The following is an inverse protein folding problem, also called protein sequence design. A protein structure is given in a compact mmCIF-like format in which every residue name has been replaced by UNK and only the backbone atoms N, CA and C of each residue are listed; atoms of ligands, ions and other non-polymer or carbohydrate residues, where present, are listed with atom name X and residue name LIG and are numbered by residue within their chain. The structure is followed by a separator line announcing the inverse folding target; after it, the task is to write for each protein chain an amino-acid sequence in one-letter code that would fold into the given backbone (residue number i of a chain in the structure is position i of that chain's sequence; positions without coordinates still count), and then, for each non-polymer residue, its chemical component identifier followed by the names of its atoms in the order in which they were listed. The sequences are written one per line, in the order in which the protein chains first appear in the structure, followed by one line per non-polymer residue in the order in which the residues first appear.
data_IF_076933909444
#
_entry.id   IF_076933909444
#
_cell.length_a   1.000
_cell.length_b   1.000
_cell.length_c   1.000
_cell.angle_alpha   90.00
_cell.angle_beta   90.00
_cell.angle_gamma   90.00
#
_symmetry.space_group_name_H-M   'P 1'
#
loop_
_entity.id
_entity.type
_entity.pdbx_description
1 polymer ?
#
# COMPACT_ATOMS: atom_id res chain seq x y z
N UNK A 1 7.52 -28.59 -19.74
CA UNK A 1 7.16 -29.74 -19.29
C UNK A 1 6.89 -30.16 -17.92
N UNK A 2 7.42 -29.35 -17.43
CA UNK A 2 7.38 -29.33 -15.84
C UNK A 2 6.10 -29.64 -14.90
N UNK A 3 4.57 -29.01 -15.43
CA UNK A 3 3.66 -29.14 -14.67
C UNK A 3 2.76 -30.57 -15.02
N UNK A 4 3.52 -31.08 -15.44
CA UNK A 4 2.86 -32.78 -16.24
C UNK A 4 1.34 -32.82 -15.89
N UNK A 5 0.94 -33.91 -15.21
CA UNK A 5 -0.28 -34.06 -15.48
C UNK A 5 -1.12 -33.66 -13.90
N UNK A 6 -0.45 -32.77 -13.01
CA UNK A 6 -1.26 -31.76 -11.98
C UNK A 6 -2.33 -32.32 -11.56
N UNK A 7 -3.20 -33.08 -10.54
CA UNK A 7 -4.31 -33.14 -10.45
C UNK A 7 -4.18 -32.15 -9.22
N UNK A 8 -5.24 -31.56 -9.03
CA UNK A 8 -5.87 -30.63 -7.64
C UNK A 8 -6.37 -31.83 -6.80
N UNK A 9 -5.74 -31.89 -5.10
CA UNK A 9 -6.43 -32.66 -4.41
C UNK A 9 -7.23 -32.15 -3.19
N UNK A 10 -8.49 -32.32 -2.53
CA UNK A 10 -8.72 -31.61 -1.33
C UNK A 10 -9.97 -30.12 -2.08
N UNK A 11 -10.54 -29.78 -1.17
CA UNK A 11 -11.32 -28.50 -1.47
C UNK A 11 -9.85 -26.93 -1.27
N UNK A 12 -10.32 -25.96 -1.79
CA UNK A 12 -9.90 -24.57 -1.43
C UNK A 12 -9.99 -24.28 -0.14
N UNK A 13 -8.81 -23.58 0.34
CA UNK A 13 -9.20 -23.32 1.90
C UNK A 13 -9.92 -21.96 1.46
N UNK A 14 -10.50 -21.20 2.60
CA UNK A 14 -11.13 -19.89 2.55
C UNK A 14 -10.14 -18.86 3.20
N UNK A 15 -10.19 -17.58 2.69
CA UNK A 15 -9.51 -16.57 3.65
C UNK A 15 -10.53 -15.69 4.02
N UNK A 16 -10.82 -15.35 5.01
CA UNK A 16 -11.21 -13.90 5.43
C UNK A 16 -10.14 -13.11 5.46
N UNK A 17 -10.83 -12.14 5.06
CA UNK A 17 -9.76 -10.65 4.71
C UNK A 17 -11.23 -9.65 5.61
N UNK A 18 -10.27 -9.05 6.51
CA UNK A 18 -10.96 -8.32 7.46
C UNK A 18 -10.79 -7.15 6.76
N UNK A 19 -12.22 -6.15 6.45
CA UNK A 19 -12.58 -4.91 6.21
C UNK A 19 -11.87 -3.91 7.32
N UNK A 20 -11.08 -3.20 6.25
CA UNK A 20 -10.41 -2.03 7.02
C UNK A 20 -11.34 -0.62 6.99
N UNK A 21 -11.73 0.20 8.25
CA UNK A 21 -12.61 1.20 7.45
C UNK A 21 -11.98 2.77 7.61
N UNK A 22 -11.96 3.61 7.28
CA UNK A 22 -11.26 4.76 7.05
C UNK A 22 -11.73 5.63 8.31
N UNK A 23 -10.53 6.14 9.29
CA UNK A 23 -11.40 6.75 10.53
C UNK A 23 -11.83 7.86 10.27
N UNK A 24 -12.93 8.12 10.87
CA UNK A 24 -14.18 9.49 10.38
C UNK A 24 -13.18 10.34 10.49
N UNK A 25 -12.05 10.55 10.94
CA UNK A 25 -11.25 12.20 11.17
C UNK A 25 -9.86 11.52 11.04
N UNK A 26 -9.00 12.78 11.18
CA UNK A 26 -7.53 12.48 10.75
C UNK A 26 -6.56 12.58 12.36
N UNK A 27 -6.33 11.31 12.29
CA UNK A 27 -5.13 11.09 13.40
C UNK A 27 -3.36 11.29 13.31
N UNK A 28 -3.25 11.84 14.52
CA UNK A 28 -1.73 12.07 14.54
C UNK A 28 -1.05 11.56 15.75
N UNK A 29 -0.30 10.98 15.25
CA UNK A 29 0.46 10.37 16.31
C UNK A 29 2.01 10.46 16.36
N UNK A 30 2.17 11.11 17.84
CA UNK A 30 3.46 11.55 17.91
C UNK A 30 4.18 10.73 18.79
N UNK A 31 5.22 10.01 18.52
CA UNK A 31 6.61 8.83 19.48
C UNK A 31 7.67 9.98 19.46
N UNK A 32 7.77 10.35 21.07
CA UNK A 32 9.52 10.83 20.93
C UNK A 32 10.36 9.41 20.79
N UNK A 33 11.53 9.56 19.82
CA UNK A 33 12.61 8.49 19.69
C UNK A 33 13.70 9.47 20.20
N UNK A 34 14.33 9.39 20.99
CA UNK A 34 15.47 10.01 21.94
C UNK A 34 16.61 9.57 21.02
N UNK A 35 17.76 10.15 21.28
CA UNK A 35 19.03 9.93 19.97
C UNK A 35 18.75 9.52 18.69
N UNK A 36 17.70 9.75 18.52
CA UNK A 36 17.31 9.85 16.90
C UNK A 36 18.01 10.77 15.89
N UNK A 37 19.05 10.34 14.74
CA UNK A 37 19.57 11.83 13.97
C UNK A 37 18.65 12.31 13.34
N UNK A 38 17.19 11.74 12.75
CA UNK A 38 16.69 12.21 11.88
C UNK A 38 15.02 11.91 12.44
N UNK A 39 14.22 13.14 12.30
CA UNK A 39 12.88 12.81 12.05
C UNK A 39 12.02 11.93 11.18
N UNK A 40 11.02 11.01 11.77
CA UNK A 40 10.24 10.28 10.56
C UNK A 40 8.92 10.85 10.97
N UNK A 41 8.49 10.95 9.50
CA UNK A 41 7.42 11.66 9.44
C UNK A 41 6.74 10.83 8.26
N UNK A 42 5.48 9.44 8.83
CA UNK A 42 4.40 9.01 7.89
C UNK A 42 2.86 9.63 7.94
N UNK A 43 2.54 9.34 6.30
CA UNK A 43 1.59 9.57 6.14
C UNK A 43 0.66 8.76 5.37
N UNK A 44 0.00 8.21 5.50
CA UNK A 44 -1.19 7.09 4.73
C UNK A 44 -2.43 7.26 4.84
N UNK A 45 -3.24 6.71 3.96
CA UNK A 45 -4.66 6.69 3.35
C UNK A 45 -4.59 5.34 3.51
N UNK A 46 -6.08 4.78 3.55
CA UNK A 46 -6.48 3.63 3.10
C UNK A 46 -6.84 3.63 1.75
N UNK A 47 -6.03 2.43 0.79
CA UNK A 47 -6.57 2.71 -0.14
C UNK A 47 -7.46 1.40 -0.85
N UNK A 48 -8.17 1.51 -1.46
CA UNK A 48 -9.14 0.28 -2.12
C UNK A 48 -8.44 -0.95 -2.39
N UNK A 49 -9.20 -1.58 -2.96
CA UNK A 49 -8.88 -3.46 -3.18
C UNK A 49 -8.54 -3.17 -4.50
N UNK A 50 -7.07 -3.90 -4.85
CA UNK A 50 -6.28 -3.91 -5.89
C UNK A 50 -7.14 -4.49 -6.92
N UNK A 51 -8.80 -5.31 -6.83
CA UNK A 51 -9.63 -5.56 -7.43
C UNK A 51 -10.37 -4.72 -8.04
N UNK A 52 -10.24 -3.63 -7.75
CA UNK A 52 -11.42 -2.58 -8.77
C UNK A 52 -10.80 -1.80 -9.86
N UNK A 53 -11.45 -1.96 -10.89
CA UNK A 53 -11.58 -1.48 -12.45
C UNK A 53 -10.93 0.22 -12.34
N UNK A 54 -10.87 0.86 -11.24
CA UNK A 54 -9.60 1.86 -11.82
C UNK A 54 -7.59 1.44 -10.98
N UNK A 55 -8.01 0.50 -10.56
CA UNK A 55 -6.44 0.41 -9.83
C UNK A 55 -5.37 0.78 -10.79
N UNK A 56 -5.12 0.66 -12.28
CA UNK A 56 -4.13 1.10 -13.25
C UNK A 56 -4.14 2.33 -12.82
N UNK A 57 -5.33 3.44 -12.68
CA UNK A 57 -5.48 4.83 -12.88
C UNK A 57 -4.86 4.93 -11.44
N UNK A 58 -4.90 4.06 -10.14
CA UNK A 58 -4.52 4.19 -8.99
C UNK A 58 -2.72 4.46 -8.82
N UNK A 59 -2.73 3.46 -9.51
CA UNK A 59 -1.29 2.80 -9.61
C UNK A 59 0.12 4.02 -10.79
N UNK A 60 -0.91 4.29 -11.79
CA UNK A 60 -0.42 5.91 -12.16
C UNK A 60 0.07 6.97 -11.59
N UNK A 61 -1.07 7.27 -10.92
CA UNK A 61 -1.69 8.47 -10.13
C UNK A 61 -0.27 8.31 -9.03
N UNK A 62 0.16 7.30 -8.09
CA UNK A 62 1.11 7.14 -7.39
C UNK A 62 2.28 7.21 -7.65
N UNK A 63 2.67 6.22 -8.76
CA UNK A 63 3.96 6.53 -9.60
C UNK A 63 4.33 8.25 -9.99
N UNK A 64 3.59 9.02 -10.44
CA UNK A 64 4.19 10.54 -11.03
C UNK A 64 3.70 11.26 -9.50
N UNK A 65 3.28 10.55 -8.06
CA UNK A 65 3.23 11.11 -7.25
C UNK A 65 4.41 10.98 -6.24
N UNK A 66 4.90 10.18 -6.14
CA UNK A 66 6.23 9.64 -5.35
C UNK A 66 6.36 7.79 -5.27
N UNK A 67 6.53 7.32 -6.22
CA UNK A 67 6.53 6.23 -6.79
C UNK A 67 7.73 5.71 -7.33
N UNK A 68 8.43 6.99 -8.69
CA UNK A 68 9.57 6.95 -9.14
C UNK A 68 10.09 8.30 -8.38
N UNK A 69 11.68 7.83 -8.97
CA UNK A 69 12.54 9.39 -8.46
C UNK A 69 12.22 10.58 -9.32
N UNK A 70 12.09 10.21 -10.18
CA UNK A 70 11.64 11.64 -11.03
C UNK A 70 9.74 12.34 -10.44
N UNK A 71 9.48 11.39 -9.45
CA UNK A 71 7.98 11.79 -8.79
C UNK A 71 7.74 13.50 -8.12
N UNK A 72 6.73 14.45 -8.42
CA UNK A 72 7.16 15.37 -7.42
C UNK A 72 6.93 15.64 -6.28
N UNK A 73 7.08 14.58 -5.35
CA UNK A 73 7.27 14.41 -3.68
C UNK A 73 9.08 14.59 -3.84
N UNK A 74 9.82 13.99 -4.67
CA UNK A 74 11.17 13.76 -4.88
C UNK A 74 11.61 14.44 -5.61
N UNK A 75 10.57 15.93 -6.08
CA UNK A 75 11.75 16.88 -6.98
C UNK A 75 11.19 18.37 -6.11
N UNK A 76 10.33 18.20 -5.53
CA UNK A 76 9.83 19.35 -4.89
C UNK A 76 10.56 19.33 -3.32
N UNK A 77 10.53 18.46 -2.82
CA UNK A 77 10.73 18.18 -1.61
C UNK A 77 12.00 18.34 -1.23
N UNK A 78 13.49 17.99 -1.88
CA UNK A 78 14.71 17.79 -2.02
C UNK A 78 15.40 18.84 -2.14
#
# INVERSE_FOLDING_TARGET
KEFGKWKVSGSKGSKQIAQAELPEQGQAIIIDRPGSQQSLILAAHLAPPTGIDNNIAIEAMNLTLGGAFTARVNMNLR
#
